data_IF_031598904073
#
_entry.id   IF_031598904073
#
_cell.length_a   1.000
_cell.length_b   1.000
_cell.length_c   1.000
_cell.angle_alpha   90.00
_cell.angle_beta   90.00
_cell.angle_gamma   90.00
#
_symmetry.space_group_name_H-M   'P 1'
#
loop_
_entity.id
_entity.type
_entity.pdbx_description
1 polymer ?
#
# COMPACT_ATOMS: atom_id res chain seq x y z
N UNK A 1 -32.54 1.13 1.46
CA UNK A 1 -31.94 -0.23 1.92
C UNK A 1 -30.59 -0.67 1.98
N UNK A 2 -29.47 -0.56 2.69
CA UNK A 2 -28.67 -0.73 3.08
C UNK A 2 -27.89 -2.44 2.37
N UNK A 3 -27.20 -2.51 1.08
CA UNK A 3 -26.98 -3.85 0.47
C UNK A 3 -26.01 -4.40 1.78
N UNK A 4 -26.53 -5.42 2.51
CA UNK A 4 -25.31 -6.20 2.92
C UNK A 4 -24.23 -6.42 2.05
N UNK A 5 -22.98 -5.91 3.08
CA UNK A 5 -22.21 -6.43 2.30
C UNK A 5 -21.48 -7.06 3.39
N UNK A 6 -21.22 -8.48 2.79
CA UNK A 6 -20.92 -9.82 3.52
C UNK A 6 -19.55 -9.83 4.53
N UNK A 7 -18.65 -9.10 3.47
CA UNK A 7 -16.94 -9.09 3.56
C UNK A 7 -16.62 -8.08 4.98
N UNK A 8 -17.56 -6.96 4.90
CA UNK A 8 -17.81 -5.44 6.01
C UNK A 8 -18.42 -6.13 7.25
N UNK A 9 -19.38 -7.49 7.21
CA UNK A 9 -19.93 -7.86 8.68
C UNK A 9 -18.64 -8.84 8.78
N UNK A 10 -17.91 -9.93 8.24
CA UNK A 10 -17.12 -10.39 8.91
C UNK A 10 -15.64 -9.80 9.09
N UNK A 11 -15.42 -8.95 8.60
CA UNK A 11 -14.36 -7.83 9.14
C UNK A 11 -15.08 -7.32 10.69
N UNK A 12 -16.15 -7.21 10.78
CA UNK A 12 -16.81 -6.59 12.31
C UNK A 12 -16.64 -7.61 13.23
N UNK A 13 -16.53 -8.87 12.79
CA UNK A 13 -16.77 -9.91 13.33
C UNK A 13 -15.50 -10.51 14.22
N UNK A 14 -14.07 -9.97 13.00
CA UNK A 14 -13.02 -10.30 13.60
C UNK A 14 -12.88 -9.56 14.51
N UNK A 15 -12.90 -8.24 14.07
CA UNK A 15 -12.18 -6.99 15.51
C UNK A 15 -12.79 -7.60 16.64
N UNK A 16 -14.13 -7.65 16.65
CA UNK A 16 -14.33 -8.31 18.39
C UNK A 16 -13.77 -9.61 18.31
N UNK A 17 -13.20 -10.54 18.24
CA UNK A 17 -12.87 -11.86 18.48
C UNK A 17 -11.69 -11.98 18.43
N UNK A 18 -10.51 -10.83 17.66
CA UNK A 18 -9.07 -11.06 17.81
C UNK A 18 -8.72 -9.44 18.10
N UNK A 19 -9.32 -8.21 17.85
CA UNK A 19 -8.91 -6.95 17.86
C UNK A 19 -8.21 -6.88 16.43
N UNK A 20 -8.63 -7.24 15.35
CA UNK A 20 -8.26 -7.27 14.21
C UNK A 20 -8.43 -5.71 13.30
N UNK A 21 -7.36 -4.65 13.45
CA UNK A 21 -7.86 -3.29 13.16
C UNK A 21 -8.77 -3.48 11.15
N UNK A 22 -8.40 -4.01 10.51
CA UNK A 22 -8.71 -4.31 8.85
C UNK A 22 -10.23 -3.97 8.78
N UNK A 23 -11.61 -3.66 9.79
CA UNK A 23 -12.62 -2.92 9.59
C UNK A 23 -12.10 -1.51 9.34
N UNK A 24 -11.22 -1.04 10.37
CA UNK A 24 -10.89 0.47 10.08
C UNK A 24 -10.82 0.89 9.36
N UNK A 25 -9.65 0.06 8.62
CA UNK A 25 -8.91 0.26 7.28
C UNK A 25 -10.16 0.02 6.19
N UNK A 26 -10.94 -0.95 5.86
CA UNK A 26 -12.28 -0.99 5.07
C UNK A 26 -13.10 0.35 5.20
N UNK A 27 -13.40 1.12 6.48
CA UNK A 27 -14.48 2.04 6.52
C UNK A 27 -13.78 2.80 6.14
N UNK A 28 -12.46 3.30 6.29
CA UNK A 28 -11.71 4.39 5.99
C UNK A 28 -11.65 4.45 4.36
N UNK A 29 -11.43 3.23 3.98
CA UNK A 29 -10.90 3.46 2.28
C UNK A 29 -12.60 3.74 1.70
N UNK A 30 -13.72 3.14 1.88
CA UNK A 30 -15.16 3.14 1.87
C UNK A 30 -15.31 4.95 1.62
N UNK A 31 -14.62 5.54 2.78
CA UNK A 31 -15.13 7.17 3.18
C UNK A 31 -14.31 7.88 1.95
N UNK A 32 -12.66 7.22 1.88
CA UNK A 32 -11.90 7.86 0.86
C UNK A 32 -11.99 7.93 -0.61
N UNK A 33 -12.40 6.69 -1.02
CA UNK A 33 -12.40 6.38 -2.64
C UNK A 33 -13.95 5.42 -2.72
N UNK A 34 -14.57 5.35 -2.19
CA UNK A 34 -16.14 4.54 -2.19
C UNK A 34 -15.86 3.42 -2.20
N UNK A 35 -17.25 2.91 -2.46
CA UNK A 35 -16.83 1.20 -2.42
C UNK A 35 -16.33 0.74 -3.61
N UNK A 36 -15.76 -0.32 -3.37
CA UNK A 36 -14.50 -0.95 -4.07
C UNK A 36 -15.04 -1.39 -4.79
N UNK A 37 -14.48 -1.21 -6.65
CA UNK A 37 -15.03 -1.84 -7.56
C UNK A 37 -15.24 -3.67 -7.61
N UNK A 38 -13.70 -4.04 -7.33
CA UNK A 38 -13.52 -5.26 -7.13
C UNK A 38 -13.09 -5.74 -6.19
N UNK A 39 -12.31 -6.90 -5.31
CA UNK A 39 -11.85 -7.31 -4.23
C UNK A 39 -11.45 -8.27 -4.34
N UNK A 40 -9.86 -8.75 -4.61
CA UNK A 40 -9.03 -9.81 -4.42
C UNK A 40 -9.02 -10.64 -3.15
N UNK A 41 -9.45 -11.59 -3.06
CA UNK A 41 -8.79 -12.41 -1.61
C UNK A 41 -7.12 -12.76 -2.03
N UNK A 42 -6.65 -12.47 -1.15
CA UNK A 42 -5.29 -13.27 -0.79
C UNK A 42 -5.77 -14.76 -0.81
N UNK A 43 -5.27 -15.69 -2.22
CA UNK A 43 -4.96 -17.19 -2.00
C UNK A 43 -3.54 -17.53 -1.55
N UNK A 44 -2.97 -17.99 -0.88
CA UNK A 44 -2.10 -18.48 -0.78
C UNK A 44 -1.43 -18.97 -1.69
N UNK A 45 -0.39 -18.63 -2.52
CA UNK A 45 0.29 -20.07 -3.42
C UNK A 45 0.32 -21.15 -2.70
N UNK A 46 0.31 -22.10 -3.55
CA UNK A 46 0.52 -23.99 -2.51
C UNK A 46 1.42 -24.06 -2.08
N UNK A 47 2.02 -24.03 -0.75
CA UNK A 47 3.13 -24.27 -0.13
C UNK A 47 3.51 -23.11 1.12
N UNK A 48 3.02 -21.85 1.07
CA UNK A 48 2.76 -20.79 1.78
C UNK A 48 2.62 -21.09 2.71
N UNK A 49 2.08 -22.20 3.52
CA UNK A 49 1.51 -22.53 4.81
C UNK A 49 2.57 -22.18 6.05
N UNK A 50 1.97 -20.90 6.59
CA UNK A 50 2.42 -20.41 7.81
C UNK A 50 3.45 -18.98 7.47
N UNK A 51 3.65 -18.70 6.26
CA UNK A 51 3.78 -17.38 5.64
C UNK A 51 3.19 -15.83 6.23
N UNK A 52 1.56 -15.79 5.89
CA UNK A 52 0.92 -15.54 6.06
C UNK A 52 0.01 -15.18 7.80
N UNK A 53 1.13 -15.43 8.63
CA UNK A 53 0.60 -15.52 9.77
C UNK A 53 0.60 -13.79 10.15
N UNK A 54 1.39 -13.26 9.43
CA UNK A 54 1.74 -11.84 9.47
C UNK A 54 0.65 -11.09 9.02
N UNK A 55 -0.58 -11.15 8.18
CA UNK A 55 -1.78 -10.79 7.28
C UNK A 55 -3.04 -10.82 8.59
N UNK A 56 -4.12 -10.25 8.54
CA UNK A 56 -5.12 -10.58 8.51
C UNK A 56 -5.65 -11.79 7.96
N UNK A 57 -6.29 -12.37 8.77
CA UNK A 57 -7.16 -13.70 8.40
C UNK A 57 -7.99 -13.31 6.92
N UNK A 58 -8.59 -12.06 6.74
CA UNK A 58 -9.01 -11.83 6.42
C UNK A 58 -8.38 -10.49 4.88
N UNK A 59 -7.55 -10.54 4.92
CA UNK A 59 -6.65 -10.03 3.57
C UNK A 59 -6.67 -10.00 2.88
N UNK A 60 -7.33 -8.45 2.23
CA UNK A 60 -7.66 -8.50 0.61
C UNK A 60 -7.15 -7.30 -0.15
N UNK A 61 -7.17 -6.88 -1.18
CA UNK A 61 -6.60 -6.03 -1.89
C UNK A 61 -8.35 -5.49 -2.96
N UNK A 62 -8.55 -4.30 -1.94
CA UNK A 62 -9.67 -3.55 -2.81
C UNK A 62 -8.97 -3.27 -3.98
N UNK A 63 -9.77 -2.94 -5.15
CA UNK A 63 -9.61 -2.39 -6.87
C UNK A 63 -10.58 -0.94 -6.75
N UNK A 64 -10.16 -0.20 -6.96
CA UNK A 64 -10.93 1.20 -6.94
C UNK A 64 -10.87 1.79 -8.59
N UNK A 65 -11.85 1.59 -9.30
CA UNK A 65 -11.54 1.85 -11.17
C UNK A 65 -12.26 3.37 -11.38
N UNK A 66 -11.66 4.46 -10.77
CA UNK A 66 -11.72 6.03 -10.78
C UNK A 66 -11.29 6.67 -11.92
N UNK A 67 -10.47 6.02 -12.78
CA UNK A 67 -9.63 6.51 -13.40
C UNK A 67 -8.96 5.65 -14.97
N UNK A 68 -9.06 6.01 -16.12
CA UNK A 68 -9.42 5.40 -17.41
C UNK A 68 -8.03 5.13 -17.68
N UNK A 69 -7.01 5.16 -17.24
CA UNK A 69 -5.42 5.39 -17.38
C UNK A 69 -5.06 4.05 -16.24
N UNK A 70 -5.27 3.87 -14.81
CA UNK A 70 -5.09 3.34 -14.28
C UNK A 70 -6.31 2.78 -12.65
N UNK A 71 -6.22 1.44 -12.41
CA UNK A 71 -6.61 1.08 -11.50
C UNK A 71 -5.81 1.65 -9.79
N UNK A 72 -6.78 1.77 -8.92
CA UNK A 72 -6.04 1.87 -7.40
C UNK A 72 -6.24 0.71 -6.74
N UNK A 73 -5.08 -0.13 -6.43
CA UNK A 73 -5.43 -1.15 -5.52
C UNK A 73 -4.68 -1.12 -4.13
N UNK A 74 -5.35 -1.40 -2.80
CA UNK A 74 -5.25 -1.26 -1.56
C UNK A 74 -5.31 -2.03 -1.03
N UNK A 75 -4.32 -2.59 -0.29
CA UNK A 75 -4.28 -3.29 0.96
C UNK A 75 -5.56 -3.52 1.78
N UNK A 76 -6.35 -4.30 2.30
CA UNK A 76 -7.05 -4.48 3.41
C UNK A 76 -6.37 -5.67 4.40
N UNK A 77 -5.54 -5.71 5.40
CA UNK A 77 -5.56 -6.14 6.52
C UNK A 77 -4.03 -6.24 6.42
N UNK A 78 -3.45 -5.52 5.96
CA UNK A 78 -1.96 -5.43 6.13
C UNK A 78 -1.22 -4.52 7.22
N UNK A 79 -2.23 -4.16 7.93
CA UNK A 79 -2.14 -3.40 9.22
C UNK A 79 -2.59 -4.43 10.50
N UNK A 80 -2.53 -5.87 10.40
CA UNK A 80 -2.95 -6.60 11.40
C UNK A 80 -2.01 -5.99 12.50
N UNK A 81 -0.08 -6.56 12.07
CA UNK A 81 0.77 -6.42 12.96
C UNK A 81 1.22 -4.95 12.84
N UNK A 82 1.89 -4.37 14.01
CA UNK A 82 2.86 -3.54 14.30
C UNK A 82 4.04 -4.01 13.55
N UNK A 83 4.41 -2.89 12.50
CA UNK A 83 5.46 -2.63 12.12
C UNK A 83 7.00 -3.07 13.26
N UNK A 84 7.62 -3.89 12.51
CA UNK A 84 8.55 -3.64 13.50
C UNK A 84 9.55 -2.56 13.90
N UNK A 85 9.99 -2.64 15.57
CA UNK A 85 10.88 -1.63 15.97
C UNK A 85 9.71 0.32 15.93
N UNK A 86 9.05 0.12 15.41
CA UNK A 86 8.40 1.39 15.07
C UNK A 86 7.56 2.05 16.39
N UNK A 87 7.77 1.16 17.49
CA UNK A 87 7.22 2.13 18.86
C UNK A 87 8.37 2.96 19.04
N UNK A 88 10.00 2.15 18.83
CA UNK A 88 10.82 3.22 18.99
C UNK A 88 11.57 4.16 18.12
N UNK A 89 10.79 3.89 16.98
CA UNK A 89 11.61 4.96 15.88
C UNK A 89 10.30 6.31 16.15
N UNK A 90 9.18 5.75 16.75
CA UNK A 90 8.14 6.78 16.26
C UNK A 90 7.65 7.55 18.24
N UNK A 91 7.74 6.78 18.69
CA UNK A 91 7.45 6.85 20.47
C UNK A 91 5.85 6.67 20.60
N UNK A 92 5.40 6.28 19.74
CA UNK A 92 4.59 5.87 20.01
C UNK A 92 3.82 4.54 20.58
N UNK A 93 3.33 4.55 21.44
CA UNK A 93 3.41 3.04 22.21
C UNK A 93 2.20 2.12 21.43
N UNK A 94 0.98 2.69 20.78
CA UNK A 94 0.18 2.39 19.97
C UNK A 94 0.98 1.27 18.91
N UNK A 95 2.72 1.58 18.23
CA UNK A 95 3.09 1.18 17.23
C UNK A 95 2.76 1.73 15.88
N UNK A 96 3.25 1.89 15.00
CA UNK A 96 3.25 2.22 13.75
C UNK A 96 2.17 0.85 12.83
N UNK A 97 1.45 0.96 11.87
CA UNK A 97 0.68 0.26 11.25
C UNK A 97 0.49 0.47 9.89
N UNK A 98 0.75 -0.48 8.66
CA UNK A 98 0.54 0.54 7.01
C UNK A 98 -0.52 -0.71 6.29
N UNK A 99 -1.26 0.08 5.36
CA UNK A 99 -1.66 -0.49 4.67
C UNK A 99 -0.96 0.36 3.27
N UNK A 100 -1.24 -0.34 2.23
CA UNK A 100 -0.51 -0.32 0.98
C UNK A 100 -1.10 -0.19 -0.53
N UNK A 101 -1.02 0.87 -0.89
CA UNK A 101 -1.98 1.55 -2.05
C UNK A 101 -0.54 1.32 -3.34
N UNK A 102 -1.33 1.06 -4.26
CA UNK A 102 -0.47 0.71 -6.06
C UNK A 102 -1.22 0.95 -7.34
N UNK A 103 -0.90 1.82 -7.92
CA UNK A 103 -1.38 2.04 -9.38
C UNK A 103 -1.03 1.33 -10.31
N UNK A 104 -2.03 0.78 -11.00
CA UNK A 104 -1.39 -0.12 -12.40
C UNK A 104 -2.64 -0.31 -13.21
N UNK A 105 -2.45 -0.86 -14.80
CA UNK A 105 -3.67 -0.92 -15.58
C UNK A 105 -4.02 -1.81 -15.02
N UNK A 106 -5.53 -2.66 -15.33
CA UNK A 106 -6.18 -4.04 -15.35
C UNK A 106 -5.47 -4.78 -15.87
N UNK A 107 -4.90 -4.71 -17.17
CA UNK A 107 -4.26 -5.78 -17.75
C UNK A 107 -2.81 -6.60 -16.71
N UNK A 108 -2.32 -5.43 -15.59
CA UNK A 108 -1.14 -5.33 -14.37
C UNK A 108 -2.24 -5.77 -13.53
N UNK A 109 -3.31 -5.90 -12.52
CA UNK A 109 -4.18 -6.42 -11.62
C UNK A 109 -3.81 -7.50 -10.79
N UNK A 110 -3.47 -8.57 -11.59
CA UNK A 110 -2.82 -9.52 -11.02
C UNK A 110 -1.47 -9.54 -10.28
N UNK A 111 -0.52 -8.84 -11.20
CA UNK A 111 1.02 -8.43 -10.84
C UNK A 111 0.90 -7.72 -9.66
N UNK A 112 -0.25 -6.23 -9.77
CA UNK A 112 -0.46 -5.67 -8.72
C UNK A 112 -0.61 -6.09 -7.47
N UNK A 113 -1.61 -7.38 -7.35
CA UNK A 113 -2.03 -8.06 -6.19
C UNK A 113 -1.21 -9.17 -5.66
N UNK A 114 -0.11 -9.71 -5.95
CA UNK A 114 0.81 -9.92 -5.60
C UNK A 114 2.02 -9.32 -4.99
N UNK A 115 2.64 -8.20 -5.77
CA UNK A 115 3.03 -7.42 -5.27
C UNK A 115 3.06 -6.54 -4.15
N UNK A 116 1.19 -6.41 -3.52
CA UNK A 116 0.87 -5.82 -2.77
C UNK A 116 0.76 -6.80 -1.43
N UNK A 117 0.57 -8.16 -1.51
CA UNK A 117 0.64 -9.11 -0.60
C UNK A 117 2.19 -9.32 -0.08
N UNK A 118 3.22 -9.35 -1.35
CA UNK A 118 4.78 -9.64 -0.75
C UNK A 118 5.13 -8.14 0.29
N UNK A 119 4.83 -6.89 -0.26
CA UNK A 119 4.50 -5.90 0.76
C UNK A 119 4.38 -5.74 2.08
N UNK A 120 2.98 -6.16 1.79
CA UNK A 120 2.42 -6.51 3.50
C UNK A 120 3.08 -7.39 4.10
N UNK A 121 3.68 -8.49 3.72
CA UNK A 121 4.38 -9.17 4.39
C UNK A 121 6.10 -9.28 5.31
N UNK A 122 6.34 -8.41 4.08
CA UNK A 122 7.88 -8.08 3.76
C UNK A 122 8.70 -7.11 4.95
N UNK A 123 7.64 -6.17 5.84
CA UNK A 123 8.59 -5.70 6.67
C UNK A 123 8.41 -6.59 8.06
N UNK A 124 7.47 -8.16 8.36
CA UNK A 124 7.34 -8.66 9.04
C UNK A 124 8.23 -10.08 8.99
N UNK A 125 8.71 -10.70 7.65
CA UNK A 125 9.71 -11.66 6.90
C UNK A 125 10.83 -11.22 7.73
N UNK A 126 11.25 -9.77 7.37
CA UNK A 126 12.46 -9.25 7.83
C UNK A 126 12.96 -8.40 8.94
N UNK A 127 12.20 -8.55 9.57
CA UNK A 127 12.09 -7.71 11.05
C UNK A 127 12.57 -6.01 10.82
N UNK A 128 11.97 -5.81 9.95
CA UNK A 128 12.24 -4.57 9.28
C UNK A 128 11.47 -3.55 9.01
N UNK A 129 11.32 -2.01 9.36
CA UNK A 129 10.63 -0.58 9.85
C UNK A 129 11.31 -0.78 8.43
N UNK A 130 10.00 -0.83 7.29
CA UNK A 130 9.34 0.31 6.09
C UNK A 130 8.40 1.01 6.06
N UNK A 131 9.09 2.34 6.09
CA UNK A 131 8.16 3.68 6.07
C UNK A 131 8.22 4.65 5.16
N UNK A 132 7.49 6.26 4.50
CA UNK A 132 8.04 6.75 3.75
C UNK A 132 9.64 6.60 3.35
N UNK A 133 9.96 6.89 2.16
CA UNK A 133 11.55 7.39 1.57
C UNK A 133 12.11 6.01 1.63
N UNK A 134 11.57 4.82 1.79
CA UNK A 134 12.34 3.86 1.66
C UNK A 134 12.24 3.22 0.14
N UNK A 135 13.09 2.38 -0.34
CA UNK A 135 13.36 2.00 -1.28
C UNK A 135 13.86 0.15 -1.10
N UNK A 136 12.95 -0.67 -2.22
CA UNK A 136 12.99 -2.17 -2.11
C UNK A 136 13.39 -2.36 -2.98
N UNK A 137 14.48 -3.06 -3.84
CA UNK A 137 14.87 -3.58 -4.55
C UNK A 137 14.31 -5.42 -4.73
N UNK A 138 13.47 -5.51 -5.78
CA UNK A 138 12.77 -6.32 -6.22
C UNK A 138 13.49 -7.58 -6.91
N UNK A 139 14.78 -7.24 -7.05
CA UNK A 139 15.54 -8.26 -8.00
C UNK A 139 15.51 -8.52 -9.25
N UNK A 140 14.64 -8.11 -10.09
CA UNK A 140 14.04 -8.43 -11.27
C UNK A 140 13.36 -6.70 -11.67
N UNK A 141 13.17 -7.13 -13.01
CA UNK A 141 12.00 -6.43 -13.53
C UNK A 141 10.84 -6.42 -13.50
N UNK A 142 9.87 -5.62 -12.95
CA UNK A 142 8.82 -6.09 -12.45
C UNK A 142 7.50 -7.09 -13.89
N UNK A 143 8.23 -6.41 -14.63
CA UNK A 143 7.46 -7.42 -16.48
C UNK A 143 8.74 -7.29 -17.03
N UNK A 144 8.63 -8.22 -17.97
CA UNK A 144 9.85 -8.38 -19.31
C UNK A 144 9.76 -7.41 -20.25
N UNK A 145 10.72 -6.74 -20.28
CA UNK A 145 11.25 -4.68 -21.07
C UNK A 145 10.44 -4.12 -20.01
N UNK A 146 10.18 -4.26 -18.93
CA UNK A 146 10.52 -3.18 -17.77
C UNK A 146 11.75 -2.52 -17.74
N UNK A 147 12.05 -1.31 -17.20
CA UNK A 147 13.08 -0.86 -16.23
C UNK A 147 13.08 -1.10 -14.74
N UNK A 148 11.34 -0.82 -14.56
CA UNK A 148 11.20 -1.16 -12.97
C UNK A 148 11.79 -2.23 -12.13
N UNK A 149 12.77 -1.98 -11.49
CA UNK A 149 13.28 -3.14 -10.68
C UNK A 149 13.32 -2.93 -9.49
N UNK A 150 12.67 -1.83 -8.48
CA UNK A 150 12.95 -1.27 -7.53
C UNK A 150 11.14 -0.84 -7.20
N UNK A 151 10.78 -0.77 -6.30
CA UNK A 151 9.33 0.09 -5.17
C UNK A 151 10.08 1.13 -4.18
N UNK A 152 9.52 2.27 -4.52
CA UNK A 152 9.65 3.37 -3.56
C UNK A 152 8.36 3.45 -3.02
N UNK A 153 8.45 3.90 -1.16
CA UNK A 153 7.87 4.25 -0.68
C UNK A 153 7.44 5.53 -0.21
N UNK A 154 6.10 6.36 -0.54
CA UNK A 154 5.73 7.63 0.05
C UNK A 154 4.34 7.44 0.30
N UNK A 155 3.84 8.67 0.84
CA UNK A 155 2.76 9.27 1.13
C UNK A 155 1.73 9.47 -0.07
N UNK A 156 0.42 8.79 -0.45
CA UNK A 156 -0.37 8.90 -1.59
C UNK A 156 -1.14 10.26 -1.86
N UNK A 157 -0.22 11.39 -1.95
CA UNK A 157 -0.36 12.60 -2.72
C UNK A 157 -1.31 12.91 -3.92
N UNK A 158 -1.20 11.61 -5.11
CA UNK A 158 -2.16 12.00 -5.89
C UNK A 158 -3.94 11.55 -5.33
N UNK A 159 -3.80 10.62 -4.20
CA UNK A 159 -5.10 10.07 -3.75
C UNK A 159 -6.00 10.60 -2.89
N UNK A 160 -5.07 11.65 -2.16
CA UNK A 160 -4.95 12.51 -1.07
C UNK A 160 -4.55 14.12 -1.03
N UNK A 161 -5.45 15.08 -1.62
CA UNK A 161 -4.56 16.33 -1.45
C UNK A 161 -4.42 16.71 -0.32
N UNK A 162 -4.71 16.66 0.96
CA UNK A 162 -4.62 16.60 2.24
C UNK A 162 -3.76 15.46 3.00
N UNK A 163 -3.03 14.82 2.42
CA UNK A 163 -1.97 14.18 3.07
C UNK A 163 -1.24 14.74 4.10
N UNK A 164 -0.75 16.11 4.02
CA UNK A 164 0.03 16.72 4.46
C UNK A 164 -1.19 17.72 5.88
N UNK A 165 -1.99 17.40 5.56
CA UNK A 165 -2.77 17.79 6.84
C UNK A 165 -3.31 17.40 8.01
N UNK A 166 -3.98 17.57 8.64
CA UNK A 166 -4.41 16.94 10.30
C UNK A 166 -5.42 16.08 9.63
N UNK A 167 -5.90 14.69 10.03
CA UNK A 167 -6.78 13.69 9.63
C UNK A 167 -6.19 13.31 8.20
N UNK A 168 -5.58 12.92 7.56
CA UNK A 168 -5.41 12.83 6.28
C UNK A 168 -6.47 11.26 6.12
N UNK A 169 -7.14 11.22 4.71
CA UNK A 169 -8.44 10.56 4.33
C UNK A 169 -7.57 9.41 4.01
N UNK A 170 -6.35 8.80 3.68
CA UNK A 170 -5.68 7.23 4.01
C UNK A 170 -5.34 6.95 5.17
N UNK A 171 -5.56 7.76 6.49
CA UNK A 171 -4.81 7.39 7.53
C UNK A 171 -6.36 6.96 9.01
N UNK A 172 -5.71 6.10 9.89
CA UNK A 172 -6.35 5.76 10.88
C UNK A 172 -5.62 5.84 12.30
N UNK A 173 -6.49 6.91 12.94
CA UNK A 173 -6.04 7.49 14.15
C UNK A 173 -7.18 6.82 15.12
N UNK A 174 -6.82 6.16 16.13
CA UNK A 174 -7.72 5.27 16.73
C UNK A 174 -6.55 5.15 18.08
N UNK A 175 -7.29 5.39 19.33
CA UNK A 175 -6.73 4.90 21.02
C UNK A 175 -5.97 3.42 20.69
N UNK A 176 -6.52 2.35 19.58
CA UNK A 176 -5.75 1.16 19.63
C UNK A 176 -4.79 0.78 18.82
N UNK A 177 -5.02 2.18 17.35
CA UNK A 177 -4.09 1.35 16.43
C UNK A 177 -3.90 3.19 15.71
N UNK A 178 -2.79 3.03 15.22
CA UNK A 178 -2.15 3.99 14.33
C UNK A 178 -1.96 3.51 13.33
N UNK A 179 -2.51 3.83 11.88
CA UNK A 179 -2.52 2.79 10.86
C UNK A 179 -2.42 4.00 9.44
N UNK A 180 -1.50 3.86 8.82
CA UNK A 180 -0.81 5.22 7.16
C UNK A 180 -0.77 4.30 6.03
N UNK A 181 -1.58 4.90 5.25
CA UNK A 181 -1.48 3.90 3.74
C UNK A 181 -0.37 4.85 3.37
N UNK A 182 0.63 3.89 2.71
CA UNK A 182 1.69 4.48 1.95
C UNK A 182 1.37 3.89 0.05
N UNK A 183 1.96 4.84 -0.48
CA UNK A 183 1.82 4.26 -1.86
C UNK A 183 3.37 3.89 -2.10
N UNK A 184 3.15 3.03 -3.32
CA UNK A 184 4.17 2.22 -4.03
C UNK A 184 4.15 2.45 -5.11
N UNK A 185 5.50 2.99 -5.55
CA UNK A 185 5.56 3.02 -6.85
C UNK A 185 6.62 2.39 -7.38
N UNK A 186 6.82 1.84 -8.16
CA UNK A 186 7.52 1.50 -9.06
C UNK A 186 8.60 2.51 -9.34
N UNK A 187 9.96 2.17 -9.27
CA UNK A 187 10.87 3.27 -9.79
C UNK A 187 12.11 2.24 -10.45
N UNK A 188 13.17 3.07 -11.41
CA UNK A 188 13.67 2.35 -12.47
C UNK A 188 15.03 2.58 -10.93
N UNK A 189 16.31 2.32 -11.93
CA UNK A 189 17.63 1.74 -11.11
C UNK A 189 18.11 3.63 -11.26
N UNK A 190 17.83 3.95 -12.28
CA UNK A 190 17.89 5.60 -12.61
C UNK A 190 17.56 6.43 -11.26
N UNK A 191 15.77 6.49 -11.45
CA UNK A 191 15.72 7.23 -10.02
C UNK A 191 15.70 6.73 -8.64
N UNK A 192 16.28 5.27 -8.40
CA UNK A 192 17.06 4.68 -7.39
C UNK A 192 18.08 5.66 -6.96
N UNK A 193 19.11 6.04 -8.21
CA UNK A 193 20.31 6.64 -8.12
C UNK A 193 19.88 8.06 -7.92
N UNK A 194 18.91 8.64 -8.20
CA UNK A 194 18.46 10.07 -8.00
C UNK A 194 18.00 10.14 -6.42
N UNK A 195 17.54 9.26 -6.19
CA UNK A 195 17.15 9.38 -4.20
C UNK A 195 18.79 9.02 -3.67
N UNK A 196 19.54 8.47 -3.86
CA UNK A 196 20.61 8.04 -3.35
C UNK A 196 21.25 9.63 -3.05
N UNK A 197 21.54 10.42 -4.61
CA UNK A 197 22.50 11.66 -4.97
C UNK A 197 21.92 12.80 -4.40
N UNK A 198 20.67 13.17 -4.57
CA UNK A 198 19.82 14.08 -4.53
C UNK A 198 18.83 14.12 -2.89
N UNK A 199 18.62 12.57 -2.17
CA UNK A 199 17.76 12.84 -1.05
C UNK A 199 16.32 12.65 -1.66
N UNK A 200 15.49 12.20 -0.25
CA UNK A 200 14.18 11.32 -0.84
C UNK A 200 13.45 12.72 -1.16
N UNK A 201 13.62 13.98 -0.19
CA UNK A 201 12.99 15.11 -0.57
C UNK A 201 12.77 15.89 -1.95
N UNK A 202 14.06 16.07 -2.76
CA UNK A 202 14.25 16.22 -3.89
C UNK A 202 13.64 15.27 -5.14
N UNK A 203 13.44 14.22 -5.09
CA UNK A 203 12.93 13.70 -5.70
C UNK A 203 11.49 13.00 -5.49
N UNK A 204 10.95 13.31 -4.58
CA UNK A 204 9.65 13.78 -3.91
C UNK A 204 8.80 15.57 -4.53
N UNK A 205 9.67 15.94 -5.11
CA UNK A 205 9.58 17.24 -5.29
C UNK A 205 9.44 17.23 -6.81
N UNK A 206 10.41 16.34 -7.68
CA UNK A 206 10.55 15.87 -8.79
C UNK A 206 8.99 15.16 -9.31
N UNK A 207 9.01 14.62 -8.46
CA UNK A 207 7.95 13.31 -8.25
C UNK A 207 6.48 13.67 -8.90
N UNK A 208 6.02 15.23 -7.91
CA UNK A 208 5.01 15.61 -7.45
C UNK A 208 4.82 16.71 -8.90
N UNK A 209 5.64 17.58 -9.39
CA UNK A 209 5.85 18.38 -10.84
C UNK A 209 5.97 17.62 -11.84
N UNK A 210 6.33 15.88 -11.92
CA UNK A 210 5.96 14.99 -13.12
C UNK A 210 4.48 14.96 -13.27
N UNK A 211 4.41 14.08 -12.39
CA UNK A 211 2.67 13.78 -12.07
C UNK A 211 1.81 14.87 -11.93
N UNK A 212 2.26 16.08 -12.25
CA UNK A 212 1.37 17.34 -12.38
C UNK A 212 1.36 17.68 -13.85
N UNK A 213 2.64 17.14 -14.66
CA UNK A 213 2.34 17.04 -16.11
C UNK A 213 1.67 15.88 -16.52
N UNK A 214 2.28 14.62 -16.74
CA UNK A 214 1.93 13.43 -17.08
C UNK A 214 2.25 12.40 -15.67
N UNK A 215 0.83 11.86 -15.24
CA UNK A 215 1.01 10.67 -14.32
C UNK A 215 0.56 8.85 -15.97
N UNK A 216 1.91 8.49 -15.09
CA UNK A 216 2.46 7.46 -16.10
C UNK A 216 2.02 5.89 -15.12
N UNK A 217 1.19 5.03 -14.95
CA UNK A 217 1.45 3.96 -13.83
C UNK A 217 1.66 2.76 -14.58
N UNK A 218 2.07 3.00 -16.37
CA UNK A 218 2.08 1.86 -16.98
C UNK A 218 3.66 1.21 -16.37
N UNK A 219 3.63 -0.13 -16.27
CA UNK A 219 4.52 -0.72 -15.71
C UNK A 219 5.91 -0.76 -17.23
N UNK A 220 5.75 -0.19 -17.94
CA UNK A 220 6.69 -0.33 -19.26
C UNK A 220 7.10 1.38 -19.45
N UNK A 221 6.60 2.17 -18.54
CA UNK A 221 7.00 3.19 -18.77
C UNK A 221 9.00 3.37 -18.65
N UNK A 222 9.07 4.50 -19.16
CA UNK A 222 10.54 4.56 -18.97
C UNK A 222 10.91 5.78 -17.64
N UNK A 223 12.19 5.63 -17.37
CA UNK A 223 12.58 6.26 -16.49
C UNK A 223 11.94 8.08 -16.51
N UNK A 224 11.58 8.31 -15.44
CA UNK A 224 11.20 9.98 -14.96
C UNK A 224 12.59 10.98 -15.24
N UNK A 225 13.53 10.40 -14.69
CA UNK A 225 14.74 11.20 -14.47
C UNK A 225 15.74 10.63 -15.65
#
# INVERSE_FOLDING_TARGET
MTVADPYRTALHAQWHASADPSIMVYERLVLWKGAPTFRYGARPKQGAEGLHQSLSSHFSICAYHSNPLYNVFCTVGGSFNVIPKSMESTGDPRGMRFEYLLHAAEEHAELACELLLMIAEHPHVHQREIGPGYVLPIGEPLIAGSALEFLYFTYPFLDDPHIYEVNPAGEVDHPKAYIQTLWVIPITRAERDFIRHRGVEQFEEFLHARHRERYDADFLRASLC
#
